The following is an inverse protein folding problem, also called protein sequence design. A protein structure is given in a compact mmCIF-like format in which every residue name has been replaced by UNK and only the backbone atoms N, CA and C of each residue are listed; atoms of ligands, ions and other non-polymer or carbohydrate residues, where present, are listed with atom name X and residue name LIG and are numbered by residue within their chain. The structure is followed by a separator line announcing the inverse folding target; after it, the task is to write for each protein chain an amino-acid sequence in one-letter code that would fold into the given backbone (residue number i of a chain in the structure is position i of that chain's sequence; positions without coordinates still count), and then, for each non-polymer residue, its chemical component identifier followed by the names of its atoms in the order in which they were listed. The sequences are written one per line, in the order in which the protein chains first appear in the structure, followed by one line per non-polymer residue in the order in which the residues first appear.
data_IF_603375243382
#
_entry.id   IF_603375243382
#
_cell.length_a   1.000
_cell.length_b   1.000
_cell.length_c   1.000
_cell.angle_alpha   90.00
_cell.angle_beta   90.00
_cell.angle_gamma   90.00
#
_symmetry.space_group_name_H-M   'P 1'
#
loop_
_entity.id
_entity.type
_entity.pdbx_description
1 polymer ?
#
# COMPACT_ATOMS: atom_id res chain seq x y z
N UNK A 1 2.16 40.32 -22.74
CA UNK A 1 3.72 40.47 -22.33
C UNK A 1 4.13 39.28 -20.92
N UNK A 2 2.89 39.40 -20.09
CA UNK A 2 3.29 38.19 -19.38
C UNK A 2 3.48 37.13 -19.23
N UNK A 3 2.80 36.51 -20.22
CA UNK A 3 3.08 35.08 -20.96
C UNK A 3 4.20 34.85 -21.38
N UNK A 4 4.84 35.57 -21.84
CA UNK A 4 5.65 35.56 -22.37
C UNK A 4 7.55 35.07 -21.62
N UNK A 5 6.94 35.48 -20.31
CA UNK A 5 8.48 35.66 -19.17
C UNK A 5 8.42 34.47 -18.55
N UNK A 6 7.00 33.89 -18.20
CA UNK A 6 6.80 32.63 -17.76
C UNK A 6 7.20 31.51 -18.18
N UNK A 7 7.18 31.04 -20.09
CA UNK A 7 7.58 30.42 -20.43
C UNK A 7 9.25 30.02 -20.57
N UNK A 8 9.64 31.89 -20.60
CA UNK A 8 10.99 31.38 -20.76
C UNK A 8 11.76 31.04 -19.50
N UNK A 9 11.00 31.62 -18.21
CA UNK A 9 11.86 31.23 -16.95
C UNK A 9 11.75 29.65 -16.76
N UNK A 10 10.31 28.95 -16.69
CA UNK A 10 10.36 27.94 -17.18
C UNK A 10 11.72 26.96 -17.72
N UNK A 11 12.02 27.38 -19.19
CA UNK A 11 12.88 26.65 -20.40
C UNK A 11 14.20 26.87 -19.59
N UNK A 12 14.58 28.35 -18.84
CA UNK A 12 15.96 28.54 -18.58
C UNK A 12 15.92 27.62 -17.47
N UNK A 13 14.98 27.29 -16.44
CA UNK A 13 15.16 26.57 -15.05
C UNK A 13 15.35 24.85 -15.53
N UNK A 14 14.46 24.83 -16.46
CA UNK A 14 14.64 23.29 -17.00
C UNK A 14 16.15 23.14 -17.67
N UNK A 15 16.43 24.17 -18.19
CA UNK A 15 18.05 24.03 -18.66
C UNK A 15 19.07 23.90 -17.95
N UNK A 16 19.27 24.70 -16.89
CA UNK A 16 19.62 24.53 -15.40
C UNK A 16 19.81 23.50 -14.81
N UNK A 17 18.61 22.53 -14.66
CA UNK A 17 18.77 21.41 -14.04
C UNK A 17 19.40 20.21 -14.97
N UNK A 18 18.94 20.11 -16.00
CA UNK A 18 19.77 19.38 -17.10
C UNK A 18 21.39 19.70 -17.05
N UNK A 19 21.91 21.12 -17.09
CA UNK A 19 23.18 21.69 -16.66
C UNK A 19 24.16 20.67 -15.40
N UNK A 20 23.33 21.41 -14.24
CA UNK A 20 23.25 20.08 -12.99
C UNK A 20 23.36 18.85 -13.19
N UNK A 21 22.31 18.71 -13.74
CA UNK A 21 22.55 16.90 -13.56
C UNK A 21 24.02 16.17 -14.60
N UNK A 22 24.40 16.96 -15.57
CA UNK A 22 25.05 17.02 -16.84
C UNK A 22 26.79 17.20 -15.89
N UNK A 23 26.53 17.86 -15.07
CA UNK A 23 27.85 18.54 -14.45
C UNK A 23 28.65 18.31 -13.25
N UNK A 24 27.49 17.22 -12.36
CA UNK A 24 27.64 16.34 -11.73
C UNK A 24 28.98 14.88 -11.88
N UNK A 25 29.96 14.91 -12.42
CA UNK A 25 30.84 13.91 -11.74
C UNK A 25 30.61 13.01 -10.84
N UNK A 26 29.83 11.96 -10.83
CA UNK A 26 29.52 11.30 -9.49
C UNK A 26 30.81 11.29 -8.30
N UNK A 27 30.60 12.66 -7.09
CA UNK A 27 31.55 12.35 -6.31
C UNK A 27 32.08 11.33 -5.58
N UNK A 28 33.40 11.55 -5.20
CA UNK A 28 33.80 9.91 -4.72
C UNK A 28 33.32 9.53 -3.96
N UNK A 29 32.70 10.14 -2.85
CA UNK A 29 31.68 10.44 -1.62
C UNK A 29 30.52 9.86 -1.91
N UNK A 30 29.44 9.61 -3.12
CA UNK A 30 28.09 9.20 -3.23
C UNK A 30 28.68 7.84 -3.75
N UNK A 31 29.75 7.83 -4.98
CA UNK A 31 30.35 6.04 -5.07
C UNK A 31 30.78 5.65 -3.88
N UNK A 32 31.15 5.84 -2.78
CA UNK A 32 31.68 5.04 -1.37
C UNK A 32 30.52 5.03 -0.85
N UNK A 33 29.35 5.96 -0.41
CA UNK A 33 28.50 5.79 0.53
C UNK A 33 26.95 5.13 -0.60
N UNK A 34 27.18 4.85 -2.01
CA UNK A 34 25.99 3.70 -2.46
C UNK A 34 26.55 2.36 -2.04
N UNK A 35 27.79 2.57 -2.49
CA UNK A 35 28.78 0.89 -2.29
C UNK A 35 28.38 0.31 -1.08
N UNK A 36 28.80 1.53 -0.05
CA UNK A 36 28.52 1.16 1.30
C UNK A 36 27.11 0.52 1.31
N UNK A 37 25.90 1.34 1.26
CA UNK A 37 24.49 0.12 1.47
C UNK A 37 24.52 -0.93 0.31
N UNK A 38 25.26 -0.99 -1.04
CA UNK A 38 25.05 -2.24 -1.95
C UNK A 38 26.20 -3.27 -1.16
N UNK A 39 26.41 -3.44 -0.19
CA UNK A 39 28.27 -4.44 0.05
C UNK A 39 26.86 -5.37 0.96
N UNK A 40 25.81 -5.71 1.91
CA UNK A 40 24.90 -6.55 2.22
C UNK A 40 24.34 -7.45 1.15
N UNK A 41 23.51 -6.60 0.15
CA UNK A 41 23.12 -7.34 -1.26
C UNK A 41 24.11 -7.91 -2.07
N UNK A 42 24.90 -7.25 -2.40
CA UNK A 42 26.68 -8.15 -2.66
C UNK A 42 26.78 -9.60 -2.45
N UNK A 43 27.36 -9.58 -0.71
CA UNK A 43 27.30 -10.64 -0.34
C UNK A 43 26.42 -11.84 -0.42
N UNK A 44 25.40 -11.41 -0.43
CA UNK A 44 23.97 -12.51 -0.85
C UNK A 44 23.73 -12.57 -1.65
N UNK A 45 24.44 -11.85 -2.85
CA UNK A 45 24.17 -12.46 -4.72
C UNK A 45 25.69 -13.13 -4.89
N UNK A 46 26.52 -13.17 -4.03
CA UNK A 46 27.66 -13.56 -3.58
C UNK A 46 27.74 -15.13 -3.18
N UNK A 47 27.11 -15.11 -2.16
CA UNK A 47 26.48 -16.58 -2.04
C UNK A 47 25.74 -17.76 -2.50
N UNK A 48 25.27 -16.99 -3.46
CA UNK A 48 24.60 -17.98 -4.65
C UNK A 48 25.88 -18.64 -5.75
N UNK A 49 27.02 -18.68 -5.60
CA UNK A 49 28.34 -19.17 -6.09
C UNK A 49 29.40 -20.08 -4.92
N UNK A 50 28.71 -20.25 -4.54
CA UNK A 50 29.19 -21.28 -2.93
C UNK A 50 28.62 -22.26 -2.78
N UNK A 51 29.38 -23.67 -2.48
CA UNK A 51 28.51 -24.98 -2.86
C UNK A 51 27.67 -25.20 -1.52
N UNK A 52 26.29 -25.46 -1.53
CA UNK A 52 25.48 -25.61 -0.32
C UNK A 52 24.32 -26.62 -0.35
N UNK A 53 24.94 -27.78 -0.85
CA UNK A 53 23.95 -29.23 -1.10
C UNK A 53 23.19 -29.41 -0.31
N UNK A 54 23.32 -30.16 1.03
CA UNK A 54 22.28 -30.85 1.97
C UNK A 54 21.50 -29.81 2.49
N UNK A 55 21.73 -28.86 2.89
CA UNK A 55 20.89 -27.76 3.72
C UNK A 55 19.62 -27.26 2.31
N UNK A 56 20.50 -26.90 0.97
CA UNK A 56 19.61 -25.96 -0.01
C UNK A 56 18.19 -27.18 -0.79
N UNK A 57 18.23 -28.31 -0.81
CA UNK A 57 18.11 -29.57 -1.25
C UNK A 57 16.86 -29.31 0.11
N UNK A 58 17.27 -29.55 1.00
CA UNK A 58 16.03 -29.78 1.81
C UNK A 58 15.25 -28.68 2.14
N UNK A 59 15.72 -27.11 2.26
CA UNK A 59 15.04 -26.08 2.11
C UNK A 59 13.77 -26.14 0.79
N UNK A 60 14.62 -26.48 -0.45
CA UNK A 60 13.69 -26.65 -1.82
C UNK A 60 12.38 -27.45 -1.42
N UNK A 61 12.99 -28.69 -1.21
CA UNK A 61 11.84 -29.93 -0.63
C UNK A 61 11.12 -29.86 0.49
N UNK A 62 10.96 -28.73 1.19
CA UNK A 62 10.17 -28.67 2.50
C UNK A 62 9.53 -27.04 2.75
N UNK A 63 9.73 -26.69 2.28
CA UNK A 63 9.09 -25.13 2.28
C UNK A 63 9.02 -23.98 1.43
N UNK A 64 10.07 -24.12 0.73
CA UNK A 64 9.87 -23.46 -0.83
C UNK A 64 8.90 -22.84 -1.16
N UNK A 65 8.30 -24.37 -1.54
CA UNK A 65 6.63 -24.53 -2.12
C UNK A 65 6.05 -23.32 -1.06
N UNK A 66 5.50 -23.77 0.16
CA UNK A 66 4.71 -22.99 0.52
C UNK A 66 5.18 -21.75 0.82
N UNK A 67 6.15 -21.08 0.71
CA UNK A 67 6.81 -19.83 0.82
C UNK A 67 5.54 -18.72 -0.41
N UNK A 68 6.47 -19.46 -1.48
CA UNK A 68 6.18 -19.55 -2.99
C UNK A 68 4.56 -18.62 -3.03
N UNK A 69 3.92 -20.60 -2.66
CA UNK A 69 2.69 -19.70 -2.94
C UNK A 69 1.98 -19.05 -1.72
N UNK A 70 2.15 -19.12 -0.70
CA UNK A 70 1.93 -18.47 0.39
C UNK A 70 1.85 -16.62 -0.17
N UNK A 71 3.11 -16.51 -0.25
CA UNK A 71 3.54 -15.36 -0.49
C UNK A 71 3.06 -14.47 -1.65
N UNK A 72 2.27 -15.81 -2.81
CA UNK A 72 1.74 -15.03 -4.15
C UNK A 72 0.24 -15.19 -4.01
N UNK A 73 -0.35 -16.10 -3.12
CA UNK A 73 -1.73 -15.80 -2.47
C UNK A 73 -1.67 -14.65 -1.14
N UNK A 74 -0.84 -13.74 -0.01
CA UNK A 74 -0.83 -13.08 -0.03
C UNK A 74 -0.62 -11.61 -0.59
N UNK A 75 -0.07 -11.33 -1.78
CA UNK A 75 -0.22 -10.18 -2.95
C UNK A 75 -1.24 -9.88 -3.67
N UNK A 76 -2.01 -11.34 -3.67
CA UNK A 76 -3.02 -11.05 -4.69
C UNK A 76 -3.97 -10.58 -3.71
N UNK A 77 -4.07 -11.64 -2.37
CA UNK A 77 -5.61 -10.75 -1.78
C UNK A 77 -5.17 -9.77 -0.72
N UNK A 78 -4.42 -8.93 -0.36
CA UNK A 78 -3.70 -7.97 0.28
C UNK A 78 -3.77 -6.81 -1.11
N UNK A 79 -3.35 -7.13 -1.89
CA UNK A 79 -3.18 -5.98 -2.86
C UNK A 79 -5.02 -6.20 -3.53
N UNK A 80 -5.86 -6.81 -3.62
CA UNK A 80 -7.30 -6.75 -4.11
C UNK A 80 -8.05 -6.13 -2.62
N UNK A 81 -8.18 -6.31 -1.36
CA UNK A 81 -8.35 -5.94 -0.57
C UNK A 81 -8.04 -4.44 0.05
N UNK A 82 -6.60 -4.38 -0.53
CA UNK A 82 -6.55 -2.86 -0.22
C UNK A 82 -6.73 -2.02 -1.01
N UNK A 83 -6.51 -2.61 -2.52
CA UNK A 83 -7.75 -1.44 -3.68
C UNK A 83 -9.22 -1.03 -3.34
N UNK A 84 -9.76 -2.29 -2.54
CA UNK A 84 -10.93 -1.61 -2.38
C UNK A 84 -11.01 -1.15 -0.93
N UNK A 85 -10.57 -0.99 -0.06
CA UNK A 85 -10.90 -0.38 1.21
C UNK A 85 -10.08 0.91 1.11
N UNK A 86 -9.32 1.37 -0.31
CA UNK A 86 -8.96 2.55 -0.35
C UNK A 86 -9.13 3.26 -1.48
N UNK A 87 -9.70 3.00 -2.84
CA UNK A 87 -10.28 3.83 -3.71
C UNK A 87 -11.12 3.87 -3.51
N UNK A 88 -12.35 2.91 -3.11
CA UNK A 88 -13.53 3.81 -2.99
C UNK A 88 -13.97 4.47 -1.78
N UNK A 89 -13.23 4.30 -0.72
CA UNK A 89 -13.15 5.73 0.47
C UNK A 89 -12.57 7.31 0.04
N UNK A 90 -11.80 6.93 -0.81
CA UNK A 90 -11.17 8.15 -1.63
C UNK A 90 -11.99 9.01 -2.48
N UNK A 91 -12.40 7.99 -3.45
CA UNK A 91 -13.51 9.01 -4.36
C UNK A 91 -14.72 9.42 -3.44
N UNK A 92 -15.18 8.29 -2.66
CA UNK A 92 -16.56 9.16 -1.33
C UNK A 92 -15.97 10.59 -0.52
N UNK A 93 -14.87 10.29 -0.39
CA UNK A 93 -14.82 11.73 0.59
C UNK A 93 -14.21 12.80 0.06
N UNK A 94 -14.05 12.54 -0.87
CA UNK A 94 -13.34 13.73 -1.66
C UNK A 94 -14.70 14.31 -2.81
N UNK A 95 -15.44 13.79 -3.32
CA UNK A 95 -16.40 14.11 -4.08
C UNK A 95 -17.44 14.32 -3.87
N UNK A 96 -17.83 13.72 -2.43
CA UNK A 96 -19.59 13.93 -1.82
C UNK A 96 -19.08 14.48 -0.23
N UNK A 97 -20.34 15.32 -0.39
CA UNK A 97 -20.00 16.30 1.12
C UNK A 97 -21.41 15.51 2.18
N UNK A 98 -20.50 14.71 2.95
CA UNK A 98 -21.54 14.31 3.59
C UNK A 98 -20.97 14.54 5.20
N UNK A 99 -22.39 14.22 6.50
CA UNK A 99 -21.76 14.71 7.60
C UNK A 99 -20.88 13.73 8.24
N UNK A 100 -19.63 13.93 8.69
CA UNK A 100 -18.58 12.84 9.24
C UNK A 100 -17.64 12.74 8.49
N UNK A 101 -17.49 13.05 7.05
CA UNK A 101 -16.64 13.64 6.31
C UNK A 101 -15.28 13.75 6.56
N UNK A 102 -15.07 14.56 7.38
CA UNK A 102 -14.06 14.76 8.38
C UNK A 102 -13.15 13.88 9.30
N UNK A 103 -14.06 13.22 10.00
CA UNK A 103 -13.79 12.03 10.85
C UNK A 103 -13.03 10.65 10.27
N UNK A 104 -14.02 10.70 9.01
CA UNK A 104 -13.61 9.53 7.84
C UNK A 104 -12.17 9.74 7.33
N UNK A 105 -12.17 10.85 7.20
CA UNK A 105 -10.66 11.01 6.38
C UNK A 105 -9.30 10.78 7.72
N UNK A 106 -9.59 11.20 9.18
CA UNK A 106 -8.58 10.83 9.85
C UNK A 106 -9.10 9.50 9.93
N UNK A 107 -10.45 8.83 10.44
CA UNK A 107 -10.16 7.35 10.92
C UNK A 107 -9.44 6.72 9.83
N UNK A 108 -9.29 6.93 8.52
CA UNK A 108 -8.62 5.92 8.14
C UNK A 108 -7.06 6.05 7.57
N UNK A 109 -6.32 7.17 8.63
CA UNK A 109 -5.14 7.39 8.32
C UNK A 109 -4.58 6.60 9.60
N UNK A 110 -5.65 6.08 10.45
CA UNK A 110 -5.44 5.73 12.09
C UNK A 110 -4.47 4.38 11.93
N UNK A 111 -4.99 3.37 11.09
CA UNK A 111 -3.71 2.27 11.13
C UNK A 111 -2.42 2.07 10.97
N UNK A 112 -2.14 3.39 9.97
CA UNK A 112 -0.70 3.21 9.29
C UNK A 112 -0.32 4.24 10.43
N UNK A 113 -0.79 4.68 11.62
CA UNK A 113 -0.26 5.46 12.44
C UNK A 113 0.77 4.64 13.36
N UNK A 114 0.67 3.47 13.12
CA UNK A 114 0.78 2.11 14.46
C UNK A 114 2.31 1.52 14.12
N UNK A 115 3.36 1.00 14.00
CA UNK A 115 4.38 0.55 13.64
C UNK A 115 3.73 -1.18 13.34
N UNK A 116 3.66 -1.51 12.43
CA UNK A 116 2.88 -2.86 11.56
C UNK A 116 3.20 -4.04 12.94
N UNK A 117 4.63 -4.16 12.98
CA UNK A 117 4.92 -4.98 14.21
C UNK A 117 3.63 -5.14 15.94
N UNK A 118 3.53 -3.82 15.75
CA UNK A 118 2.57 -3.26 16.72
C UNK A 118 1.32 -4.12 17.34
N UNK A 119 0.83 -3.40 15.98
CA UNK A 119 -0.45 -3.97 15.25
C UNK A 119 -0.75 -5.38 14.96
N UNK A 120 0.87 -6.39 14.77
CA UNK A 120 0.42 -7.33 14.67
C UNK A 120 -0.02 -8.70 15.80
N UNK A 121 0.94 -8.21 17.04
CA UNK A 121 0.75 -8.51 18.19
C UNK A 121 -0.04 -7.98 19.01
N UNK A 122 -0.92 -7.00 18.61
CA UNK A 122 -2.01 -6.60 19.13
C UNK A 122 -3.18 -7.07 18.60
N UNK A 123 -3.08 -7.84 17.20
CA UNK A 123 -4.14 -8.32 16.50
C UNK A 123 -4.61 -9.88 16.86
N UNK A 124 -2.94 -10.38 16.73
CA UNK A 124 -3.12 -12.17 17.44
C UNK A 124 -3.50 -12.25 19.22
N UNK A 125 -2.98 -11.02 19.82
CA UNK A 125 -3.20 -11.12 20.97
C UNK A 125 -4.75 -11.04 21.48
N UNK A 126 -5.69 -10.24 20.59
CA UNK A 126 -6.76 -9.69 21.10
C UNK A 126 -7.47 -10.87 20.76
N UNK A 127 -7.33 -11.64 19.54
CA UNK A 127 -8.30 -12.32 19.01
C UNK A 127 -7.48 -13.98 19.18
N UNK A 128 -6.68 -13.93 20.35
CA UNK A 128 -5.91 -15.18 21.00
C UNK A 128 -7.10 -15.77 21.72
N UNK A 129 -7.28 -17.78 21.80
CA UNK A 129 -7.89 -18.18 22.72
C UNK A 129 -7.81 -17.45 24.57
N UNK A 130 -7.33 -17.13 24.62
CA UNK A 130 -7.01 -16.50 26.10
C UNK A 130 -7.34 -14.70 26.02
N UNK A 131 -7.23 -13.82 24.99
CA UNK A 131 -7.48 -12.93 23.87
C UNK A 131 -8.90 -12.34 24.71
N UNK A 132 -8.85 -10.89 24.58
CA UNK A 132 -9.96 -10.08 25.48
C UNK A 132 -11.56 -10.42 24.12
N UNK A 133 -11.09 -10.71 23.21
CA UNK A 133 -12.54 -11.02 22.66
C UNK A 133 -13.14 -12.61 22.86
N UNK A 134 -12.36 -13.53 22.62
CA UNK A 134 -12.71 -14.83 22.96
C UNK A 134 -12.75 -15.16 24.34
N UNK A 135 -12.31 -14.64 25.54
CA UNK A 135 -13.00 -14.45 27.10
C UNK A 135 -14.22 -13.36 26.91
N UNK A 136 -14.62 -12.81 26.33
CA UNK A 136 -15.79 -12.04 26.72
C UNK A 136 -16.82 -12.51 25.92
N UNK A 137 -16.60 -13.20 24.33
CA UNK A 137 -17.61 -14.15 23.87
C UNK A 137 -18.09 -15.37 25.04
N UNK A 138 -16.54 -15.62 25.26
CA UNK A 138 -17.28 -16.93 26.38
C UNK A 138 -17.85 -16.47 27.80
N UNK A 139 -17.78 -15.83 27.98
CA UNK A 139 -18.19 -14.81 30.25
C UNK A 139 -19.90 -14.39 28.84
N UNK A 140 -19.73 -14.01 28.05
CA UNK A 140 -21.37 -13.50 27.57
C UNK A 140 -22.33 -14.90 27.22
N UNK A 141 -21.95 -15.91 26.84
CA UNK A 141 -22.57 -17.00 26.35
C UNK A 141 -22.44 -18.16 27.31
N UNK A 142 -21.61 -18.25 27.98
CA UNK A 142 -21.18 -19.30 28.68
C UNK A 142 -20.73 -20.49 28.36
N UNK A 143 -20.50 -20.32 26.91
CA UNK A 143 -19.56 -21.91 26.40
C UNK A 143 -18.22 -21.79 26.53
N UNK A 144 -18.13 -22.70 26.68
CA UNK A 144 -16.54 -23.26 26.77
C UNK A 144 -15.25 -23.15 25.88
N UNK A 145 -14.10 -23.26 26.24
CA UNK A 145 -13.23 -23.25 25.06
C UNK A 145 -13.21 -24.79 24.01
N UNK A 146 -13.25 -24.21 22.68
CA UNK A 146 -13.46 -25.56 21.41
C UNK A 146 -15.36 -25.52 21.87
N UNK A 147 -16.21 -25.25 22.01
CA UNK A 147 -17.48 -25.12 21.91
C UNK A 147 -18.14 -24.49 21.17
N UNK A 148 -17.71 -23.30 20.79
CA UNK A 148 -17.50 -22.45 19.27
C UNK A 148 -16.62 -22.48 18.42
N UNK A 149 -16.77 -22.04 16.92
CA UNK A 149 -15.82 -22.05 16.13
C UNK A 149 -15.58 -20.26 16.01
N UNK A 150 -14.12 -20.35 15.74
CA UNK A 150 -13.74 -19.16 15.97
C UNK A 150 -12.99 -19.21 14.84
N UNK A 151 -12.20 -18.45 13.91
CA UNK A 151 -11.33 -18.56 12.56
C UNK A 151 -9.93 -18.54 13.07
N UNK A 152 -9.32 -19.03 12.74
CA UNK A 152 -7.62 -19.46 12.91
C UNK A 152 -7.05 -18.02 12.57
N UNK A 153 -6.52 -16.81 13.19
CA UNK A 153 -6.46 -16.00 13.23
C UNK A 153 -4.83 -15.63 12.69
N UNK A 154 -4.14 -16.17 13.09
CA UNK A 154 -2.43 -17.12 12.31
C UNK A 154 -2.95 -18.04 11.02
N UNK A 155 -3.64 -17.52 10.37
CA UNK A 155 -4.00 -18.22 8.89
C UNK A 155 -3.56 -17.51 7.72
N UNK A 156 -3.45 -17.98 6.33
CA UNK A 156 -3.38 -17.19 5.20
C UNK A 156 -4.13 -15.81 5.35
N UNK A 157 -5.69 -16.35 5.57
CA UNK A 157 -6.66 -15.36 5.58
C UNK A 157 -6.92 -14.41 6.46
N UNK A 158 -5.73 -14.52 7.72
CA UNK A 158 -6.06 -13.82 8.82
C UNK A 158 -4.96 -12.48 8.63
N UNK A 159 -3.70 -13.42 7.91
CA UNK A 159 -2.45 -12.47 7.12
C UNK A 159 -3.08 -11.11 6.26
N UNK A 160 -4.25 -12.14 5.11
CA UNK A 160 -4.79 -10.80 4.05
C UNK A 160 -5.41 -9.97 4.86
N UNK A 161 -6.05 -10.70 5.97
CA UNK A 161 -7.37 -9.21 6.62
C UNK A 161 -6.44 -7.92 7.01
N UNK A 162 -5.79 -8.63 7.94
CA UNK A 162 -4.68 -8.09 9.32
C UNK A 162 -3.81 -6.75 7.92
N UNK A 163 -2.82 -7.66 6.96
CA UNK A 163 -2.43 -6.51 6.07
C UNK A 163 -2.65 -5.74 5.51
N UNK A 164 -4.28 -6.02 4.85
CA UNK A 164 -4.96 -4.67 3.74
C UNK A 164 -5.59 -3.74 5.01
N UNK A 165 -5.89 -3.90 6.30
CA UNK A 165 -6.34 -2.99 7.15
C UNK A 165 -5.02 -2.37 7.72
N UNK A 166 -3.86 -2.75 7.35
CA UNK A 166 -2.61 -1.89 8.07
C UNK A 166 -2.17 -1.35 7.08
N UNK A 167 -2.28 -1.69 5.72
CA UNK A 167 -1.62 -1.31 4.33
C UNK A 167 -2.15 -0.22 3.30
N UNK A 168 -3.75 -0.69 3.53
CA UNK A 168 -4.88 0.44 2.58
C UNK A 168 -4.78 1.85 2.76
N UNK A 169 -4.15 2.66 3.67
CA UNK A 169 -3.92 3.83 3.38
C UNK A 169 -2.83 4.46 2.56
N UNK A 170 -2.37 3.83 2.13
CA UNK A 170 -0.77 4.10 1.24
C UNK A 170 -1.53 4.50 0.12
N UNK A 171 -2.40 2.94 -0.41
CA UNK A 171 -3.27 3.77 -1.44
C UNK A 171 -4.27 4.89 -1.77
N UNK A 172 -4.63 5.20 -0.32
CA UNK A 172 -5.86 6.00 -0.47
C UNK A 172 -5.20 7.36 -0.23
N UNK A 173 -3.85 7.74 0.38
CA UNK A 173 -3.56 8.94 0.24
C UNK A 173 -3.02 9.19 -1.26
N UNK A 174 -2.50 8.43 -1.93
CA UNK A 174 -2.21 8.53 -3.31
C UNK A 174 -3.29 8.45 -4.30
N UNK A 175 -4.14 7.70 -4.25
CA UNK A 175 -5.82 7.73 -4.90
C UNK A 175 -6.37 9.21 -4.17
N UNK A 176 -6.68 9.69 -3.32
CA UNK A 176 -7.46 10.62 -3.09
C UNK A 176 -6.65 11.93 -3.56
N UNK A 177 -5.11 12.50 -3.23
CA UNK A 177 -4.68 13.04 -3.90
C UNK A 177 -4.42 13.39 -5.21
N UNK A 178 -4.68 12.04 -6.23
CA UNK A 178 -4.82 12.46 -7.71
C UNK A 178 -6.30 12.79 -7.84
N UNK A 179 -7.51 12.37 -7.24
CA UNK A 179 -8.66 12.89 -7.28
C UNK A 179 -9.39 14.20 -6.74
N UNK A 180 -8.11 14.47 -6.23
CA UNK A 180 -8.43 16.31 -5.40
C UNK A 180 -7.71 16.97 -6.76
N UNK A 181 -6.65 16.33 -7.52
CA UNK A 181 -6.08 17.52 -8.43
C UNK A 181 -6.77 17.35 -9.83
N UNK A 182 -7.81 16.23 -10.16
CA UNK A 182 -8.64 16.76 -11.30
C UNK A 182 -9.22 17.74 -11.40
N UNK A 183 -9.66 18.13 -12.65
CA UNK A 183 -9.91 19.71 -12.67
C UNK A 183 -11.74 19.23 -12.41
N UNK A 184 -12.28 20.18 -11.32
CA UNK A 184 -13.68 20.44 -11.49
C UNK A 184 -14.76 20.56 -13.12
N UNK A 185 -13.77 20.87 -13.83
CA UNK A 185 -14.21 21.14 -14.93
C UNK A 185 -14.37 20.00 -16.08
N UNK A 186 -13.44 18.69 -16.00
CA UNK A 186 -13.53 17.37 -16.11
C UNK A 186 -14.82 16.72 -15.87
N UNK A 187 -14.71 17.00 -15.02
CA UNK A 187 -16.60 15.98 -14.03
C UNK A 187 -17.36 16.89 -14.17
N UNK A 188 -17.66 18.05 -14.25
CA UNK A 188 -19.12 18.93 -15.17
C UNK A 188 -18.94 18.87 -16.34
N UNK A 189 -17.87 18.75 -17.60
CA UNK A 189 -18.44 18.27 -18.64
C UNK A 189 -18.37 16.80 -18.90
N UNK A 190 -18.47 15.61 -17.86
CA UNK A 190 -18.90 14.87 -17.69
C UNK A 190 -20.52 14.80 -17.24
N UNK A 191 -20.96 14.91 -16.57
CA UNK A 191 -22.27 15.47 -15.56
C UNK A 191 -23.13 15.93 -17.34
N UNK A 192 -22.59 17.19 -17.96
CA UNK A 192 -23.09 17.46 -19.25
C UNK A 192 -23.52 17.14 -20.10
N UNK A 193 -22.17 15.99 -20.47
CA UNK A 193 -23.01 14.47 -21.38
C UNK A 193 -23.73 13.96 -20.92
N UNK A 194 -24.42 13.83 -19.47
CA UNK A 194 -25.45 12.42 -18.97
C UNK A 194 -24.67 11.58 -18.22
N UNK A 195 -23.58 11.66 -17.91
CA UNK A 195 -22.80 10.70 -17.25
C UNK A 195 -23.51 11.06 -15.49
N UNK A 196 -24.09 9.96 -15.16
CA UNK A 196 -24.30 9.82 -13.67
C UNK A 196 -22.52 9.64 -12.88
N UNK A 197 -22.81 9.93 -11.53
CA UNK A 197 -21.45 9.64 -10.32
C UNK A 197 -20.70 8.61 -10.44
N UNK A 198 -21.41 7.48 -10.52
CA UNK A 198 -20.47 6.37 -11.10
C UNK A 198 -20.36 6.10 -12.36
N UNK A 199 -20.98 6.61 -13.27
CA UNK A 199 -20.47 6.49 -14.87
C UNK A 199 -19.21 7.45 -14.76
N UNK A 200 -19.01 8.63 -14.24
CA UNK A 200 -18.10 9.69 -14.44
C UNK A 200 -16.90 9.36 -13.26
N UNK A 201 -17.27 8.32 -12.86
CA UNK A 201 -16.06 7.83 -11.50
C UNK A 201 -15.22 6.37 -12.49
N UNK A 202 -16.21 6.00 -13.00
CA UNK A 202 -15.64 4.49 -13.65
C UNK A 202 -14.62 4.70 -15.25
N UNK A 203 -15.66 6.00 -15.59
CA UNK A 203 -15.01 6.53 -17.36
C UNK A 203 -14.12 7.40 -17.26
N UNK A 204 -14.13 8.05 -16.14
CA UNK A 204 -13.21 9.50 -16.42
C UNK A 204 -12.32 9.35 -14.82
N UNK A 205 -12.62 9.67 -13.24
CA UNK A 205 -11.95 9.81 -12.78
C UNK A 205 -10.80 8.35 -11.72
N UNK A 206 -11.49 6.91 -12.30
CA UNK A 206 -10.47 5.99 -12.00
C UNK A 206 -9.24 6.03 -13.01
N UNK A 207 -9.61 5.45 -14.59
CA UNK A 207 -8.63 6.02 -15.70
C UNK A 207 -7.75 6.98 -15.02
N UNK A 208 -7.87 8.27 -14.66
CA UNK A 208 -7.23 9.54 -14.79
C UNK A 208 -6.10 8.81 -13.35
N UNK A 209 -6.72 8.48 -12.52
CA UNK A 209 -6.34 8.16 -10.96
C UNK A 209 -5.19 6.34 -11.25
N UNK A 210 -5.01 6.04 -12.33
CA UNK A 210 -4.52 4.95 -12.28
C UNK A 210 -3.08 4.85 -12.20
N UNK A 211 -2.51 5.97 -12.70
CA UNK A 211 -1.11 5.95 -12.03
C UNK A 211 -1.16 5.80 -10.53
N UNK A 212 -1.50 6.86 -10.11
CA UNK A 212 -1.10 7.39 -8.26
C UNK A 212 -1.67 5.50 -7.68
N UNK A 213 -2.85 5.17 -8.29
CA UNK A 213 -3.49 3.69 -7.69
C UNK A 213 -2.48 2.65 -7.92
N UNK A 214 -1.48 2.70 -8.83
CA UNK A 214 -0.70 1.79 -9.21
C UNK A 214 0.47 1.74 -8.48
N UNK A 215 0.78 3.03 -8.16
CA UNK A 215 2.13 3.52 -7.44
C UNK A 215 1.85 2.81 -6.29
N UNK A 216 0.56 3.67 -5.00
CA UNK A 216 0.14 3.09 -3.87
C UNK A 216 0.40 1.39 -3.48
N UNK A 217 -0.01 1.01 -4.78
CA UNK A 217 -0.47 -0.40 -4.85
C UNK A 217 1.20 -1.35 -4.38
N UNK A 218 2.14 -0.56 -5.69
CA UNK A 218 3.50 -1.25 -5.63
C UNK A 218 3.57 -0.85 -4.47
N UNK A 219 3.56 -0.02 -3.66
CA UNK A 219 4.46 -0.04 -2.05
C UNK A 219 3.65 -0.81 -0.88
N UNK A 220 2.10 -0.98 -1.53
CA UNK A 220 1.56 -2.34 -0.46
C UNK A 220 2.06 -3.53 -0.79
N UNK A 221 2.47 -3.66 -1.90
CA UNK A 221 2.61 -4.90 -2.42
C UNK A 221 4.51 -5.63 -2.13
N UNK A 222 4.68 -4.63 -1.67
CA UNK A 222 6.40 -4.39 -1.10
C UNK A 222 6.79 -4.89 0.13
N UNK A 223 5.64 -3.94 1.11
CA UNK A 223 5.73 -4.49 2.23
C UNK A 223 4.78 -5.78 2.74
N UNK A 224 4.16 -6.52 1.46
CA UNK A 224 3.69 -8.07 2.06
C UNK A 224 4.72 -8.55 1.46
#
# INVERSE_FOLDING_TARGET
MIVSNSVQYLQRKSSLICDILKRSSPSLALILFSSFFCIPVLIVCGSLFLPFDETWTHLVDTVLSDYVLNSFYLLIGVGFFSLLLSVVPAWLVTMYKFPGSRYLQWAILLPMSMPAYIIAYSYTGAFDAAGPVQTTIRDMTNLQYNEYWFPEIRSLGGAIAMLSFVLYPYIYLLARASFIEQSVCVLEVSRTLGCNALSAFKRVALPLARPAIIVGLSLVLMET
#
